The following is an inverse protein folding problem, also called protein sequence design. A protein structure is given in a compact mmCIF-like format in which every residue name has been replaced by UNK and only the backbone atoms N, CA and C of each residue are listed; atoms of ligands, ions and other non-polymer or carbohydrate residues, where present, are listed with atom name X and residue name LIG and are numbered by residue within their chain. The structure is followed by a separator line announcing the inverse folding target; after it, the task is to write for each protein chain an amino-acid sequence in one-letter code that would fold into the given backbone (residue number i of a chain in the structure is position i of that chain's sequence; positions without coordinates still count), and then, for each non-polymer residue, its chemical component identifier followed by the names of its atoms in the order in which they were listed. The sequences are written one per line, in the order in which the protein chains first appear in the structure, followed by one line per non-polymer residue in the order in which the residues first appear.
data_IF_243065005418
#
_entry.id   IF_243065005418
#
_cell.length_a   1.000
_cell.length_b   1.000
_cell.length_c   1.000
_cell.angle_alpha   90.00
_cell.angle_beta   90.00
_cell.angle_gamma   90.00
#
_symmetry.space_group_name_H-M   'P 1'
#
loop_
_entity.id
_entity.type
_entity.pdbx_description
1 polymer ?
#
# COMPACT_ATOMS: atom_id res chain seq x y z
N UNK A 1 24.29 -25.58 -0.05
CA UNK A 1 23.04 -25.23 0.83
C UNK A 1 23.15 -24.08 0.63
N UNK A 2 21.76 -23.49 -0.09
CA UNK A 2 21.36 -22.04 -0.25
C UNK A 2 20.31 -21.30 0.87
N UNK A 3 21.49 -20.46 1.45
CA UNK A 3 20.97 -19.37 2.72
C UNK A 3 20.27 -18.33 2.10
N UNK A 4 19.23 -18.26 1.21
CA UNK A 4 18.47 -17.79 1.19
C UNK A 4 17.29 -17.48 2.44
N UNK A 5 17.86 -17.19 3.22
CA UNK A 5 16.86 -16.46 4.48
C UNK A 5 16.28 -15.25 4.17
N UNK A 6 14.84 -15.54 4.43
CA UNK A 6 14.30 -14.03 3.53
C UNK A 6 14.68 -12.90 4.02
N UNK A 7 15.52 -11.96 3.53
CA UNK A 7 15.99 -10.77 4.11
C UNK A 7 14.58 -9.76 4.18
N UNK A 8 14.70 -9.79 5.82
CA UNK A 8 13.63 -8.73 5.80
C UNK A 8 13.94 -7.61 5.57
N UNK A 9 13.47 -6.83 4.35
CA UNK A 9 13.49 -5.62 4.16
C UNK A 9 12.59 -4.65 5.23
N UNK A 10 12.94 -4.16 6.47
CA UNK A 10 12.67 -3.23 7.37
C UNK A 10 12.30 -1.71 6.40
N UNK A 11 11.32 -1.91 5.34
CA UNK A 11 11.26 -0.37 5.06
C UNK A 11 12.25 0.63 6.05
N UNK A 12 11.74 1.46 7.39
CA UNK A 12 12.64 2.04 7.52
C UNK A 12 13.03 2.24 9.01
N UNK A 13 14.13 2.81 9.29
CA UNK A 13 14.89 3.00 10.62
C UNK A 13 15.78 4.34 10.36
N UNK A 14 14.74 5.40 10.91
CA UNK A 14 15.34 7.20 11.61
C UNK A 14 15.34 7.65 10.42
N UNK A 15 15.73 9.07 10.84
CA UNK A 15 15.86 10.03 9.99
C UNK A 15 15.25 11.04 9.01
N UNK A 16 14.34 11.95 9.38
CA UNK A 16 14.10 12.85 8.30
C UNK A 16 13.06 12.03 7.34
N UNK A 17 11.42 12.52 7.79
CA UNK A 17 10.42 12.52 7.28
C UNK A 17 9.28 13.71 7.63
N UNK A 18 8.98 14.27 6.54
CA UNK A 18 7.75 15.11 6.32
C UNK A 18 6.59 14.30 6.55
N UNK A 19 5.72 14.66 7.28
CA UNK A 19 4.79 14.03 8.64
C UNK A 19 4.50 12.77 8.63
N UNK A 20 3.58 12.07 7.28
CA UNK A 20 3.06 11.24 6.94
C UNK A 20 3.03 10.50 5.26
N UNK A 21 4.42 9.36 5.19
CA UNK A 21 5.07 9.41 4.59
C UNK A 21 4.31 8.56 2.79
N UNK A 22 5.44 9.63 2.10
CA UNK A 22 5.09 9.23 0.44
C UNK A 22 5.87 7.91 0.26
N UNK A 23 5.06 6.50 0.15
CA UNK A 23 5.78 5.36 -0.30
C UNK A 23 5.30 5.19 -2.17
N UNK A 24 6.22 4.58 -2.68
CA UNK A 24 5.89 4.62 -4.10
C UNK A 24 5.64 3.12 -3.99
N UNK A 25 4.71 2.43 -5.33
CA UNK A 25 4.01 1.65 -5.06
C UNK A 25 4.63 0.27 -5.53
N UNK A 26 5.38 0.07 -5.98
CA UNK A 26 6.44 -0.96 -5.83
C UNK A 26 7.33 -1.09 -4.59
N UNK A 27 7.36 -0.63 -3.34
CA UNK A 27 8.12 -0.72 -2.36
C UNK A 27 6.99 -1.30 -1.28
N UNK A 28 5.84 -1.77 -1.74
CA UNK A 28 5.19 -2.39 -0.91
C UNK A 28 4.89 -3.78 -1.26
N UNK A 29 5.50 -4.33 -2.65
CA UNK A 29 5.06 -5.33 -2.45
C UNK A 29 6.44 -6.42 -1.37
N UNK A 30 6.01 -7.49 -1.12
CA UNK A 30 6.16 -8.53 0.09
C UNK A 30 6.89 -7.30 0.76
N UNK A 31 6.28 -6.91 1.67
CA UNK A 31 6.82 -5.53 2.36
C UNK A 31 5.95 -5.41 4.00
N UNK A 32 6.89 -5.30 5.02
CA UNK A 32 6.66 -4.55 6.37
C UNK A 32 5.88 -3.71 6.69
N UNK A 33 5.47 -2.79 6.90
CA UNK A 33 5.19 -1.39 6.99
C UNK A 33 4.77 -1.16 8.60
N UNK A 34 5.60 -0.63 9.38
CA UNK A 34 5.58 -0.86 10.44
C UNK A 34 5.37 1.82 10.61
N UNK A 35 4.18 1.82 11.62
CA UNK A 35 3.94 3.29 11.89
C UNK A 35 3.64 3.58 12.94
N UNK A 36 4.63 4.51 13.71
CA UNK A 36 5.21 4.14 15.42
C UNK A 36 3.94 5.59 15.84
N UNK A 37 3.48 5.27 17.06
CA UNK A 37 2.80 6.41 17.70
C UNK A 37 3.18 7.68 17.38
N UNK A 38 4.57 7.93 17.96
CA UNK A 38 5.09 8.78 18.19
C UNK A 38 5.37 10.04 16.70
N UNK A 39 5.08 9.77 15.43
CA UNK A 39 5.22 9.90 14.06
C UNK A 39 3.94 10.26 13.78
N UNK A 40 2.61 10.40 14.46
CA UNK A 40 1.24 10.84 14.41
C UNK A 40 1.18 12.46 13.73
N UNK A 41 0.62 12.76 13.22
CA UNK A 41 0.01 14.30 13.16
C UNK A 41 -1.33 14.33 13.03
N UNK A 42 -1.62 15.19 14.26
CA UNK A 42 -3.44 15.24 14.34
C UNK A 42 -4.21 14.60 14.80
N UNK A 43 -3.11 13.43 15.58
CA UNK A 43 -3.84 11.82 16.15
C UNK A 43 -3.93 11.01 14.98
N UNK A 44 -3.31 11.49 13.39
CA UNK A 44 -3.79 10.46 12.54
C UNK A 44 -2.59 9.58 12.42
N UNK A 45 -2.93 8.84 11.82
CA UNK A 45 -1.63 7.94 10.99
C UNK A 45 -2.24 7.79 9.41
N UNK A 46 -1.19 8.55 8.24
CA UNK A 46 -1.59 8.89 6.84
C UNK A 46 -0.52 7.97 6.36
N UNK A 47 -0.52 7.52 5.31
CA UNK A 47 0.26 6.78 4.45
C UNK A 47 -0.47 7.43 2.81
N UNK A 48 0.55 7.71 2.24
CA UNK A 48 0.30 8.05 0.71
C UNK A 48 0.79 7.03 -0.32
N UNK A 49 0.29 6.27 -1.26
CA UNK A 49 0.38 5.73 -2.13
C UNK A 49 0.76 6.17 -3.71
N UNK A 50 1.81 6.59 -4.19
CA UNK A 50 1.69 6.92 -5.00
C UNK A 50 1.93 5.57 -6.53
N UNK A 51 1.39 5.48 -7.44
CA UNK A 51 1.72 5.10 -8.72
C UNK A 51 1.98 6.16 -9.53
N UNK A 52 3.35 5.98 -9.85
CA UNK A 52 4.11 6.60 -11.04
C UNK A 52 4.40 5.92 -12.43
N UNK A 53 3.61 4.41 -12.24
CA UNK A 53 3.31 3.73 -13.84
C UNK A 53 2.55 4.48 -14.33
N UNK A 54 2.05 3.63 -15.88
CA UNK A 54 1.37 3.68 -16.61
C UNK A 54 0.22 2.84 -16.29
N UNK A 55 -0.10 1.94 -15.38
CA UNK A 55 -1.31 1.01 -15.30
C UNK A 55 -1.55 1.45 -13.94
N UNK A 56 -2.89 0.73 -14.00
CA UNK A 56 -3.61 0.34 -12.36
C UNK A 56 -2.66 -0.92 -11.37
N UNK A 57 -1.96 -0.44 -10.55
CA UNK A 57 -2.02 -1.45 -9.98
C UNK A 57 -2.82 -2.02 -8.53
N UNK A 58 -2.80 -2.91 -7.68
CA UNK A 58 -3.40 -3.99 -6.65
C UNK A 58 -2.48 -4.04 -5.84
N UNK A 59 -2.61 -3.72 -4.36
CA UNK A 59 -1.99 -4.31 -3.30
C UNK A 59 -2.77 -4.41 -2.72
N UNK A 60 -2.59 -5.87 -2.19
CA UNK A 60 -3.22 -6.45 -0.68
C UNK A 60 -2.61 -6.45 0.02
N UNK A 61 -2.96 -6.81 1.25
CA UNK A 61 -2.64 -6.50 2.51
C UNK A 61 -3.20 -7.02 3.92
N UNK A 62 -2.85 -7.56 4.84
CA UNK A 62 -2.86 -8.18 6.29
C UNK A 62 -2.05 -7.22 6.88
N UNK A 63 -3.34 -6.65 8.00
CA UNK A 63 -3.21 -5.82 9.49
C UNK A 63 -2.78 -6.74 10.95
N UNK A 64 -0.99 -6.61 11.13
CA UNK A 64 -1.35 -7.28 12.42
C UNK A 64 -1.33 -6.22 13.40
N UNK A 65 -1.64 -4.88 13.43
CA UNK A 65 -1.72 -4.13 14.67
C UNK A 65 -2.46 -2.87 13.78
N UNK A 66 -3.71 -2.19 14.48
CA UNK A 66 -4.15 -1.26 13.55
C UNK A 66 -5.04 -1.70 13.03
N UNK A 67 -5.77 -0.75 12.67
CA UNK A 67 -7.04 -0.71 11.32
C UNK A 67 -6.96 0.43 10.30
N UNK A 68 -7.66 0.55 9.23
CA UNK A 68 -8.07 1.39 8.13
C UNK A 68 -9.05 1.85 8.26
N UNK A 69 -9.09 3.37 8.58
CA UNK A 69 -10.64 3.84 8.68
C UNK A 69 -10.96 4.66 7.35
N UNK A 70 -10.10 4.63 6.43
CA UNK A 70 -10.87 5.57 5.38
C UNK A 70 -9.52 5.78 4.41
N UNK A 71 -9.94 6.29 3.13
CA UNK A 71 -9.00 6.44 2.12
C UNK A 71 -9.27 8.54 1.61
N UNK A 72 -8.51 9.18 0.70
CA UNK A 72 -8.78 10.66 0.45
C UNK A 72 -8.23 9.74 -1.12
N UNK A 73 -9.05 10.18 -1.68
CA UNK A 73 -9.23 10.41 -3.57
C UNK A 73 -9.87 11.74 -4.04
N UNK A 74 -9.32 12.24 -4.99
CA UNK A 74 -9.54 13.66 -5.70
C UNK A 74 -9.92 14.44 -4.73
N UNK A 75 -9.03 14.46 -3.54
CA UNK A 75 -8.96 15.58 -1.82
C UNK A 75 -10.00 15.21 -1.47
N UNK A 76 -10.86 14.12 -1.56
CA UNK A 76 -11.58 13.97 -0.90
C UNK A 76 -11.91 12.32 -0.18
N UNK A 77 -11.96 13.08 1.34
CA UNK A 77 -12.02 11.99 2.70
C UNK A 77 -13.16 11.28 2.51
N UNK A 78 -12.79 9.67 1.98
CA UNK A 78 -14.04 8.99 2.29
C UNK A 78 -13.61 7.81 4.04
N UNK A 79 -14.57 7.89 4.86
CA UNK A 79 -14.46 7.20 5.81
C UNK A 79 -15.38 5.57 5.34
N UNK A 80 -14.23 4.56 6.00
CA UNK A 80 -14.78 3.24 5.58
C UNK A 80 -16.33 3.11 6.67
N UNK A 81 -17.42 2.03 6.25
CA UNK A 81 -18.44 1.81 7.36
C UNK A 81 -17.77 0.93 8.59
N UNK A 82 -17.00 0.45 7.96
CA UNK A 82 -16.58 -0.59 9.27
C UNK A 82 -14.80 -0.26 9.39
N UNK A 83 -14.08 -0.43 10.40
CA UNK A 83 -12.35 -0.43 10.57
C UNK A 83 -11.84 -1.73 9.79
N UNK A 84 -10.88 -2.06 8.69
CA UNK A 84 -10.92 -2.33 7.52
C UNK A 84 -9.41 -3.11 8.42
N UNK A 85 -9.22 -4.86 8.72
CA UNK A 85 -8.25 -5.26 9.16
C UNK A 85 -7.47 -5.76 7.72
N UNK A 86 -8.13 -5.58 6.73
CA UNK A 86 -6.87 -5.68 5.29
C UNK A 86 -6.95 -4.56 4.09
N UNK A 87 -6.20 -4.64 4.10
CA UNK A 87 -5.16 -3.69 3.21
C UNK A 87 -5.30 -4.15 1.93
N UNK A 88 -6.70 -3.61 0.87
CA UNK A 88 -6.98 -3.89 0.27
C UNK A 88 -6.85 -2.58 -0.85
N UNK A 89 -6.20 -2.10 -1.90
CA UNK A 89 -5.86 -0.82 -2.21
C UNK A 89 -5.69 -1.61 -4.05
N UNK A 90 -6.26 -0.40 -4.60
CA UNK A 90 -6.02 -0.33 -6.12
C UNK A 90 -5.45 1.61 -6.25
N UNK A 91 -4.89 1.85 -6.86
CA UNK A 91 -3.60 3.28 -7.28
C UNK A 91 -3.85 3.18 -8.66
N UNK A 92 -4.83 4.03 -9.44
CA UNK A 92 -4.98 4.30 -10.84
C UNK A 92 -3.39 4.40 -11.30
N UNK A 93 -2.79 4.58 -12.36
CA UNK A 93 -1.91 4.95 -12.72
C UNK A 93 -1.92 6.70 -12.68
N UNK A 94 -0.21 6.96 -12.76
CA UNK A 94 -0.29 8.07 -12.77
C UNK A 94 -0.98 8.83 -11.58
N UNK A 95 -0.74 8.69 -10.72
CA UNK A 95 -1.63 9.38 -9.17
C UNK A 95 -1.65 8.97 -8.25
N UNK A 96 -2.05 9.43 -6.85
CA UNK A 96 -1.85 8.78 -5.51
C UNK A 96 -3.12 9.00 -4.70
N UNK A 97 -3.02 8.20 -3.69
CA UNK A 97 -4.36 8.05 -2.87
C UNK A 97 -3.08 8.09 -1.31
N UNK A 98 -4.26 8.43 -0.79
CA UNK A 98 -3.71 8.13 0.69
C UNK A 98 -5.01 7.54 1.35
N UNK A 99 -3.99 6.83 2.61
CA UNK A 99 -4.77 6.28 3.65
C UNK A 99 -4.54 6.22 4.99
N UNK A 100 -5.71 6.56 5.62
CA UNK A 100 -5.72 6.98 7.23
C UNK A 100 -5.71 5.72 7.91
N UNK A 101 -5.34 5.31 9.03
CA UNK A 101 -5.02 4.70 10.03
C UNK A 101 -5.63 4.91 11.88
N UNK A 102 -6.42 3.90 12.23
CA UNK A 102 -6.70 4.19 13.47
C UNK A 102 -5.87 2.87 14.04
N UNK A 103 -5.19 3.22 14.80
CA UNK A 103 -4.71 2.33 15.95
C UNK A 103 -4.95 2.19 17.66
N UNK A 104 -4.91 1.05 17.69
CA UNK A 104 -4.92 0.20 19.04
C UNK A 104 -4.63 0.34 20.37
N UNK A 105 -5.38 0.55 21.24
CA UNK A 105 -4.42 0.45 22.56
C UNK A 105 -3.66 -0.33 23.14
N UNK A 106 -3.88 -1.46 22.78
CA UNK A 106 -3.31 -3.14 22.81
C UNK A 106 -1.70 -2.67 22.30
N UNK A 107 -1.73 -1.83 20.78
CA UNK A 107 -0.49 -1.70 20.46
C UNK A 107 0.25 -0.37 20.56
N UNK A 108 -0.26 0.67 21.80
CA UNK A 108 0.23 1.80 22.15
C UNK A 108 -0.19 2.55 20.33
N UNK A 109 -1.26 2.66 20.26
CA UNK A 109 -1.65 3.13 18.66
C UNK A 109 -0.53 3.00 17.44
N UNK A 110 -0.03 2.32 17.21
CA UNK A 110 1.22 1.80 16.63
C UNK A 110 0.49 1.00 15.51
N UNK A 111 1.06 1.13 14.11
CA UNK A 111 0.18 0.63 12.74
C UNK A 111 1.27 -0.71 12.26
N UNK A 112 0.98 -1.73 12.17
CA UNK A 112 1.62 -2.83 11.49
C UNK A 112 0.88 -3.68 10.29
N UNK A 113 1.59 -3.33 9.03
CA UNK A 113 1.14 -4.33 8.24
C UNK A 113 1.81 -5.18 7.35
N UNK A 114 1.12 -6.01 6.34
CA UNK A 114 2.51 -6.54 5.39
C UNK A 114 1.55 -6.53 3.93
N UNK A 115 2.11 -5.77 3.32
CA UNK A 115 1.87 -5.93 2.20
C UNK A 115 2.57 -6.70 0.91
N UNK A 116 1.09 -6.79 -0.33
CA UNK A 116 1.99 -7.82 -1.52
C UNK A 116 1.96 -7.13 -2.81
N UNK A 117 1.71 -6.98 -3.81
CA UNK A 117 1.15 -6.93 -5.28
C UNK A 117 0.44 -8.39 -5.63
N UNK A 118 -0.90 -8.34 -6.32
CA UNK A 118 -1.84 -8.55 -6.94
C UNK A 118 -0.75 -8.95 -7.69
N UNK A 119 -0.87 -10.04 -8.42
CA UNK A 119 -0.14 -10.32 -9.79
C UNK A 119 -0.47 -9.36 -11.07
N UNK A 120 -0.15 -8.66 -11.79
CA UNK A 120 -0.59 -7.21 -13.16
C UNK A 120 -1.35 -8.98 -14.05
N UNK A 121 -2.10 -8.67 -14.01
CA UNK A 121 -2.62 -10.23 -15.25
C UNK A 121 -2.39 -9.38 -16.41
N UNK A 122 -1.01 -9.04 -17.41
CA UNK A 122 -1.01 -8.99 -18.84
C UNK A 122 -1.91 -9.66 -19.48
N UNK A 123 -3.02 -9.07 -20.02
CA UNK A 123 -3.89 -9.71 -21.24
C UNK A 123 -3.12 -9.86 -22.39
N UNK A 124 -2.76 -10.40 -22.70
CA UNK A 124 -1.85 -10.47 -24.02
C UNK A 124 -3.35 -10.43 -25.08
N UNK A 125 -3.74 -9.69 -25.61
CA UNK A 125 -4.75 -10.08 -26.50
C UNK A 125 -3.76 -10.73 -27.95
N UNK A 126 -3.66 -11.56 -27.76
CA UNK A 126 -3.14 -12.38 -29.19
C UNK A 126 -3.85 -11.88 -30.76
N UNK A 127 -3.31 -11.12 -31.07
CA UNK A 127 -3.99 -10.38 -32.27
C UNK A 127 -2.91 -11.72 -33.05
N UNK A 128 -3.80 -12.90 -33.31
CA UNK A 128 -3.21 -13.80 -34.26
C UNK A 128 -3.82 -12.65 -35.56
N UNK A 129 -2.66 -12.63 -36.75
CA UNK A 129 -3.16 -11.89 -38.36
C UNK A 129 -3.63 -13.13 -38.90
N UNK A 130 -4.88 -12.58 -39.35
CA UNK A 130 -5.38 -13.34 -40.38
C UNK A 130 -4.92 -13.09 -41.68
N UNK A 131 -3.90 -13.91 -41.54
CA UNK A 131 -3.46 -13.89 -42.81
C UNK A 131 -4.57 -14.73 -44.20
N UNK A 132 -5.13 -12.99 -44.51
CA UNK A 132 -6.07 -13.24 -45.79
C UNK A 132 -5.14 -13.48 -46.91
N UNK A 133 -5.00 -14.48 -47.45
CA UNK A 133 -4.63 -14.82 -48.99
C UNK A 133 -4.90 -16.22 -49.14
N UNK A 134 -6.25 -15.55 -50.31
CA UNK A 134 -6.27 -16.54 -51.00
C UNK A 134 -6.76 -16.49 -52.71
#
# INVERSE_FOLDING_TARGET
MNANASIWHTLFSNSILIPERLVGMMSLNNTVTLMLRKFKRNDEHILGVENRGSINLKVDGDMYAGHIKGAMEHRHWHEFPHLLSKFDITVHARTIKYFAFKGSLATNDTILFRSYFEPAILDTYNSTPVDLHV
#
